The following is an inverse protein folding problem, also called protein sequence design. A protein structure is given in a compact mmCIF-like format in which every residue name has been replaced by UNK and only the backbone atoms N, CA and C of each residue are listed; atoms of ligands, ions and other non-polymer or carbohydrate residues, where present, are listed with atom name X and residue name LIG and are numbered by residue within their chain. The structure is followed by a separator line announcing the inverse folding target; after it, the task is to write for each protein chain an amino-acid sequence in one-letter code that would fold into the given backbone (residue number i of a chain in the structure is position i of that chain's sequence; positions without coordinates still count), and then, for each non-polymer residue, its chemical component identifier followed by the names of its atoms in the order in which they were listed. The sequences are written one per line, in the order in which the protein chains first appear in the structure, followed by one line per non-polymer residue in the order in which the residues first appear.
data_IF_181544894906
#
_entry.id   IF_181544894906
#
_cell.length_a   1.000
_cell.length_b   1.000
_cell.length_c   1.000
_cell.angle_alpha   90.00
_cell.angle_beta   90.00
_cell.angle_gamma   90.00
#
_symmetry.space_group_name_H-M   'P 1'
#
loop_
_entity.id
_entity.type
_entity.pdbx_description
1 polymer ?
#
# COMPACT_ATOMS: atom_id res chain seq x y z
N UNK A 1 30.39 10.90 15.20
CA UNK A 1 30.01 10.53 13.80
C UNK A 1 29.46 12.36 13.65
N UNK A 2 30.32 12.75 12.72
CA UNK A 2 29.96 14.07 12.05
C UNK A 2 28.74 14.51 11.08
N UNK A 3 27.24 14.46 11.74
CA UNK A 3 26.23 14.71 10.74
C UNK A 3 26.06 16.42 10.10
N UNK A 4 27.40 17.04 10.28
CA UNK A 4 27.09 17.87 10.57
C UNK A 4 27.79 18.70 8.70
N UNK A 5 26.87 19.95 8.27
CA UNK A 5 25.95 20.73 8.48
C UNK A 5 24.43 19.36 8.30
N UNK A 6 23.36 19.23 9.04
CA UNK A 6 22.23 18.98 9.16
C UNK A 6 21.17 19.59 8.20
N UNK A 7 20.58 19.00 7.42
CA UNK A 7 19.90 19.50 6.21
C UNK A 7 19.03 20.36 6.46
N UNK A 8 18.91 22.03 6.08
CA UNK A 8 17.74 22.85 6.60
C UNK A 8 16.14 22.25 6.13
N UNK A 9 16.38 21.50 5.14
CA UNK A 9 15.27 20.44 4.46
C UNK A 9 14.66 19.78 5.46
N UNK A 10 15.46 19.00 6.42
CA UNK A 10 14.97 18.01 7.49
C UNK A 10 14.30 18.43 8.69
N UNK A 11 13.68 17.67 9.04
CA UNK A 11 13.22 18.15 10.74
C UNK A 11 14.01 18.62 11.76
N UNK A 12 14.35 19.22 12.74
CA UNK A 12 15.03 19.51 13.74
C UNK A 12 16.01 18.17 14.19
N UNK A 13 17.54 17.93 14.15
CA UNK A 13 17.98 17.27 14.55
C UNK A 13 17.42 17.10 16.13
N UNK A 14 17.50 15.91 16.70
CA UNK A 14 16.96 15.36 18.35
C UNK A 14 17.76 14.11 18.60
N UNK A 15 18.60 14.57 19.98
CA UNK A 15 18.99 13.78 20.46
C UNK A 15 18.38 12.88 21.35
N UNK A 16 18.24 11.07 21.59
CA UNK A 16 17.35 10.20 22.63
C UNK A 16 17.80 10.63 23.94
N UNK A 17 16.67 10.84 25.04
CA UNK A 17 17.14 10.92 26.39
C UNK A 17 17.70 9.44 26.63
N UNK A 18 18.57 9.77 27.62
CA UNK A 18 19.66 7.92 27.96
C UNK A 18 18.49 7.50 28.55
N UNK A 19 18.41 5.83 28.33
CA UNK A 19 18.04 4.77 28.68
C UNK A 19 18.91 3.60 29.55
N UNK A 20 19.79 4.21 29.89
CA UNK A 20 20.36 3.35 30.94
C UNK A 20 19.66 2.49 32.19
N UNK A 21 18.53 3.61 32.44
CA UNK A 21 17.72 3.17 33.62
C UNK A 21 17.13 1.86 33.54
N UNK A 22 16.57 1.60 31.95
CA UNK A 22 15.89 0.59 31.22
C UNK A 22 16.61 -0.99 31.09
N UNK A 23 18.06 -1.18 31.68
CA UNK A 23 19.47 -2.05 31.21
C UNK A 23 18.89 -3.11 31.74
N UNK A 24 18.09 -3.22 33.42
CA UNK A 24 17.85 -4.74 33.65
C UNK A 24 16.76 -5.07 33.18
N UNK A 25 15.54 -4.21 32.17
CA UNK A 25 14.66 -4.70 31.21
C UNK A 25 14.60 -4.70 30.28
N UNK A 26 16.16 -4.49 29.49
CA UNK A 26 16.37 -4.39 28.00
C UNK A 26 16.96 -6.09 27.47
N UNK A 27 16.08 -6.92 27.68
CA UNK A 27 16.27 -8.13 26.93
C UNK A 27 15.57 -8.87 26.00
N UNK A 28 15.74 -7.82 25.47
CA UNK A 28 14.97 -7.51 23.86
C UNK A 28 16.29 -8.51 22.68
N UNK A 29 15.54 -9.20 22.17
CA UNK A 29 16.23 -9.53 20.96
C UNK A 29 16.79 -8.35 19.99
N UNK A 30 15.88 -7.35 19.74
CA UNK A 30 16.39 -6.01 19.20
C UNK A 30 16.77 -5.00 19.59
N UNK A 31 18.29 -4.30 20.21
CA UNK A 31 18.30 -3.81 21.45
C UNK A 31 18.64 -2.25 21.30
N UNK A 32 17.85 -1.77 20.40
CA UNK A 32 16.88 -0.33 20.99
C UNK A 32 15.45 -0.93 20.71
N UNK A 33 14.97 -1.78 20.83
CA UNK A 33 13.63 -1.56 20.92
C UNK A 33 13.14 -0.44 22.24
N UNK A 34 13.85 -0.13 23.52
CA UNK A 34 13.29 0.50 24.33
C UNK A 34 13.23 1.75 23.92
N UNK A 35 14.95 2.53 23.02
CA UNK A 35 14.61 3.64 22.42
C UNK A 35 13.86 3.94 21.37
N UNK A 36 13.15 2.98 20.59
CA UNK A 36 12.04 3.51 19.69
C UNK A 36 11.00 3.52 20.19
N UNK A 37 10.26 2.44 21.14
CA UNK A 37 8.96 2.64 21.77
C UNK A 37 8.64 4.38 22.10
N UNK A 38 10.17 4.77 23.12
CA UNK A 38 10.03 5.73 23.68
C UNK A 38 9.78 7.22 22.90
N UNK A 39 10.06 6.58 21.45
CA UNK A 39 9.99 7.96 20.77
C UNK A 39 8.15 8.70 20.69
N UNK A 40 7.47 7.54 20.83
CA UNK A 40 5.82 8.25 21.43
C UNK A 40 6.31 9.11 22.43
N UNK A 41 7.00 8.77 23.70
CA UNK A 41 6.85 9.61 24.92
C UNK A 41 7.50 10.72 24.44
N UNK A 42 8.60 10.62 23.54
CA UNK A 42 9.56 12.31 23.47
C UNK A 42 8.62 12.88 22.85
N UNK A 43 8.85 12.23 21.41
CA UNK A 43 7.56 13.43 20.43
C UNK A 43 5.83 13.96 21.27
N UNK A 44 5.59 13.18 22.49
CA UNK A 44 4.41 13.58 23.09
C UNK A 44 4.88 14.83 23.96
N UNK A 45 6.04 14.70 24.54
CA UNK A 45 6.55 16.13 25.54
C UNK A 45 7.37 17.09 24.71
N UNK A 46 7.69 17.11 23.09
CA UNK A 46 7.72 17.87 22.56
C UNK A 46 6.88 19.48 22.41
N UNK A 47 5.41 18.62 23.09
CA UNK A 47 4.60 19.80 23.25
C UNK A 47 3.81 20.78 22.13
N UNK A 48 4.04 20.34 20.78
CA UNK A 48 3.56 20.68 19.77
C UNK A 48 1.94 21.61 19.49
N UNK A 49 1.80 22.04 20.71
CA UNK A 49 0.26 22.61 20.76
C UNK A 49 -0.95 21.82 21.20
N UNK A 50 -1.72 22.74 21.86
CA UNK A 50 -3.24 21.89 21.93
C UNK A 50 -3.81 21.47 20.56
N UNK A 51 -3.27 21.59 19.45
CA UNK A 51 -3.95 20.84 18.20
C UNK A 51 -3.68 19.72 17.62
N UNK A 52 -2.62 19.22 18.01
CA UNK A 52 -2.40 17.95 17.48
C UNK A 52 -3.57 16.79 17.80
N UNK A 53 -3.73 16.23 17.00
CA UNK A 53 -4.75 15.17 17.08
C UNK A 53 -4.24 13.73 17.04
N UNK A 54 -3.16 13.36 15.92
CA UNK A 54 -3.01 12.23 15.60
C UNK A 54 -1.65 12.36 15.96
N UNK A 55 -0.58 11.20 16.29
CA UNK A 55 0.90 10.66 16.15
C UNK A 55 1.00 9.33 15.11
N UNK A 56 1.80 9.69 14.17
CA UNK A 56 1.80 9.21 13.60
C UNK A 56 3.43 8.22 13.36
N UNK A 57 3.61 6.88 13.74
CA UNK A 57 5.25 6.90 13.27
C UNK A 57 5.08 5.75 12.31
N UNK A 58 6.45 5.38 11.93
CA UNK A 58 6.66 4.56 10.27
C UNK A 58 8.53 4.51 10.51
N UNK A 59 8.72 3.81 9.87
CA UNK A 59 9.83 3.33 9.46
C UNK A 59 10.94 4.85 8.44
N UNK A 60 12.04 4.70 8.84
CA UNK A 60 12.32 5.82 7.85
C UNK A 60 12.81 5.82 5.97
N UNK A 61 12.30 4.25 5.86
CA UNK A 61 12.45 3.47 4.97
C UNK A 61 10.87 3.68 4.08
N UNK A 62 9.64 4.31 4.96
CA UNK A 62 8.48 3.95 4.54
C UNK A 62 8.07 4.77 3.75
N UNK A 63 7.12 4.63 2.92
CA UNK A 63 6.46 6.12 1.99
C UNK A 63 5.16 5.94 2.38
N UNK A 64 4.65 7.56 3.03
CA UNK A 64 3.35 7.80 3.44
C UNK A 64 2.69 8.40 2.43
N UNK A 65 1.71 8.24 2.30
CA UNK A 65 0.47 8.91 1.08
C UNK A 65 -0.35 9.86 1.94
N UNK A 66 -0.02 10.64 2.38
CA UNK A 66 -0.32 11.75 3.61
C UNK A 66 -1.83 12.51 3.27
N UNK A 67 -1.89 12.68 2.30
CA UNK A 67 -3.52 13.19 1.67
C UNK A 67 -4.49 11.80 2.03
N UNK A 68 -3.71 10.78 1.66
CA UNK A 68 -5.16 9.65 1.77
C UNK A 68 -5.00 9.10 2.87
N UNK A 69 -3.84 9.08 3.99
CA UNK A 69 -4.14 8.93 5.56
C UNK A 69 -4.81 10.31 6.13
N UNK A 70 -4.77 11.32 6.01
CA UNK A 70 -5.86 12.65 6.49
C UNK A 70 -7.12 12.02 5.89
N UNK A 71 -7.31 11.72 5.00
CA UNK A 71 -8.96 11.02 4.81
C UNK A 71 -9.15 9.79 5.64
N UNK A 72 -8.38 9.04 5.62
CA UNK A 72 -8.85 8.23 6.43
C UNK A 72 -9.03 8.62 8.30
N UNK A 73 -7.99 9.17 8.57
CA UNK A 73 -8.04 9.55 10.16
C UNK A 73 -9.54 10.83 10.19
N UNK A 74 -9.48 11.11 8.61
CA UNK A 74 -10.66 12.19 9.41
C UNK A 74 -12.17 11.66 9.65
N UNK A 75 -12.49 10.26 9.33
CA UNK A 75 -13.54 8.93 9.61
C UNK A 75 -13.69 9.16 11.39
N UNK A 76 -12.56 8.82 11.75
CA UNK A 76 -12.64 8.55 13.44
C UNK A 76 -12.20 9.85 13.91
N UNK A 77 -13.18 9.68 15.59
CA UNK A 77 -13.13 10.93 16.35
C UNK A 77 -11.97 10.74 17.20
N UNK A 78 -11.08 11.28 17.06
CA UNK A 78 -9.65 11.62 17.85
C UNK A 78 -9.31 12.21 18.90
N UNK A 79 -10.76 12.09 19.54
CA UNK A 79 -11.04 12.47 21.19
C UNK A 79 -10.96 11.14 21.87
N UNK A 80 -11.20 10.13 21.25
CA UNK A 80 -11.27 8.70 21.87
C UNK A 80 -9.51 7.93 21.21
N UNK A 81 -9.75 6.96 22.23
CA UNK A 81 -8.58 6.04 22.19
C UNK A 81 -8.52 5.24 20.82
N UNK A 82 -7.94 5.25 19.82
CA UNK A 82 -7.48 4.50 18.58
C UNK A 82 -6.08 4.41 18.18
N UNK A 83 -5.90 2.80 17.73
CA UNK A 83 -4.55 2.34 17.34
C UNK A 83 -4.78 1.66 16.21
N UNK A 84 -4.41 2.78 15.39
CA UNK A 84 -4.68 2.37 13.59
C UNK A 84 -3.65 1.80 12.95
N UNK A 85 -3.87 0.97 11.83
CA UNK A 85 -2.55 0.50 10.91
C UNK A 85 -2.68 -0.59 10.79
N UNK A 86 -2.11 -1.38 10.02
CA UNK A 86 -2.60 -3.14 9.47
C UNK A 86 -0.96 -3.76 10.25
N UNK A 87 -1.99 -5.18 10.25
CA UNK A 87 -0.61 -6.21 10.33
C UNK A 87 0.52 -6.33 8.75
N UNK A 88 1.30 -7.40 9.33
CA UNK A 88 1.98 -7.81 7.66
C UNK A 88 1.62 -8.60 6.54
N UNK A 89 1.26 -7.98 5.00
CA UNK A 89 1.20 -9.64 4.37
C UNK A 89 1.43 -10.48 5.04
N UNK A 90 2.63 -10.94 5.32
CA UNK A 90 3.15 -12.16 5.73
C UNK A 90 2.31 -13.27 7.10
N UNK A 91 1.91 -13.93 6.73
CA UNK A 91 1.27 -15.00 7.89
C UNK A 91 2.32 -14.94 9.03
N UNK A 92 3.38 -15.41 9.18
CA UNK A 92 4.49 -15.90 9.97
C UNK A 92 5.04 -14.61 10.89
N UNK A 93 5.30 -13.77 10.18
CA UNK A 93 5.75 -12.21 10.62
C UNK A 93 4.43 -11.74 12.29
N UNK A 94 3.43 -12.35 11.30
CA UNK A 94 1.76 -12.01 12.45
C UNK A 94 2.04 -12.83 13.58
N UNK A 95 2.43 -14.54 13.01
CA UNK A 95 2.27 -15.49 14.28
C UNK A 95 3.66 -15.03 15.10
N UNK A 96 4.46 -14.55 14.56
CA UNK A 96 5.93 -14.46 15.93
C UNK A 96 5.73 -13.47 16.30
N UNK A 97 4.89 -12.16 16.01
CA UNK A 97 4.89 -10.87 16.67
C UNK A 97 3.53 -10.86 16.83
N UNK A 98 2.15 -10.41 16.33
CA UNK A 98 0.59 -10.43 16.75
C UNK A 98 -0.03 -10.21 16.10
N UNK A 99 -1.22 -11.13 16.01
CA UNK A 99 -2.39 -10.61 15.01
C UNK A 99 -2.71 -9.41 15.29
N UNK A 100 -2.60 -8.62 16.41
CA UNK A 100 -3.22 -6.95 16.99
C UNK A 100 -2.10 -6.57 17.00
N UNK A 101 -1.13 -6.37 16.29
CA UNK A 101 0.16 -5.29 15.80
C UNK A 101 -0.42 -4.83 14.77
N UNK A 102 -0.22 -3.39 14.78
CA UNK A 102 0.21 -2.71 13.45
C UNK A 102 1.43 -2.94 13.22
N UNK A 103 2.35 -2.89 12.19
CA UNK A 103 3.73 -3.18 11.92
C UNK A 103 4.18 -1.96 11.44
N UNK A 104 5.27 -1.25 12.09
CA UNK A 104 5.95 -0.07 12.41
C UNK A 104 6.26 0.51 10.93
N UNK A 105 6.80 -0.30 10.05
CA UNK A 105 7.52 -0.42 8.89
C UNK A 105 6.28 0.26 8.01
N UNK A 106 4.78 -0.53 8.49
CA UNK A 106 3.72 0.02 7.20
C UNK A 106 3.48 1.06 7.83
N UNK A 107 3.82 1.15 9.10
CA UNK A 107 3.37 2.58 10.03
C UNK A 107 1.95 2.66 10.76
N UNK A 108 1.65 3.44 11.84
CA UNK A 108 0.32 3.15 11.95
C UNK A 108 0.11 5.22 12.65
N UNK A 109 -1.40 5.30 13.32
CA UNK A 109 -1.59 6.18 13.54
C UNK A 109 -2.32 6.36 15.24
N UNK A 110 -1.88 6.73 16.27
CA UNK A 110 -2.34 6.58 17.22
C UNK A 110 -3.02 8.25 17.95
N UNK A 111 -4.28 7.84 18.37
CA UNK A 111 -5.47 9.53 18.56
C UNK A 111 -3.87 9.70 19.63
N UNK A 112 -4.55 11.33 19.95
CA UNK A 112 -3.63 12.08 20.89
C UNK A 112 -3.61 11.66 22.13
N UNK A 113 -5.39 11.59 22.94
CA UNK A 113 -5.26 10.95 24.25
C UNK A 113 -4.84 9.28 24.84
N UNK A 114 -4.86 8.80 23.19
CA UNK A 114 -4.11 7.25 23.34
C UNK A 114 -2.83 7.56 24.03
N UNK A 115 -1.69 8.33 23.27
CA UNK A 115 -0.49 8.86 23.37
C UNK A 115 -0.52 9.90 24.73
N UNK A 116 -1.22 10.70 25.33
CA UNK A 116 -1.30 10.72 26.42
C UNK A 116 -0.84 9.56 27.69
N UNK A 117 -1.72 8.38 27.10
CA UNK A 117 -2.48 7.72 28.41
C UNK A 117 -0.62 6.54 28.51
N UNK A 118 -0.42 6.42 26.88
CA UNK A 118 0.86 5.80 26.95
C UNK A 118 2.09 6.82 27.52
N UNK A 119 2.24 7.89 26.93
CA UNK A 119 3.31 8.91 27.58
C UNK A 119 3.66 8.66 29.39
N UNK A 120 2.39 8.93 30.48
CA UNK A 120 1.97 8.51 31.42
C UNK A 120 2.60 7.32 31.92
N UNK A 121 2.39 6.09 30.97
CA UNK A 121 2.49 4.64 31.81
C UNK A 121 3.95 4.04 31.00
N UNK A 122 4.39 4.47 29.98
CA UNK A 122 5.91 4.44 29.36
C UNK A 122 6.82 3.02 30.26
N UNK A 123 6.85 4.08 31.46
CA UNK A 123 7.50 3.26 32.43
C UNK A 123 7.62 1.63 32.64
N UNK A 124 6.12 1.52 33.14
CA UNK A 124 5.59 0.55 33.49
C UNK A 124 5.68 -0.60 32.14
N UNK A 125 4.78 0.34 31.07
CA UNK A 125 5.23 -0.32 29.73
C UNK A 125 6.45 -0.86 29.90
N UNK A 126 7.89 -0.31 29.27
CA UNK A 126 9.12 -1.01 29.29
C UNK A 126 9.40 -2.14 30.19
N UNK A 127 8.88 -2.04 31.36
CA UNK A 127 9.54 -3.09 32.47
C UNK A 127 8.34 -4.27 32.48
N UNK A 128 7.62 -4.03 32.07
CA UNK A 128 6.31 -5.10 31.93
C UNK A 128 6.77 -6.32 30.57
N UNK A 129 7.29 -5.28 29.64
CA UNK A 129 7.56 -6.68 28.81
C UNK A 129 8.97 -6.52 28.31
N UNK A 130 9.99 -7.07 28.76
CA UNK A 130 11.13 -7.02 28.77
C UNK A 130 12.23 -7.99 27.34
N UNK A 131 10.98 -8.54 26.96
CA UNK A 131 11.38 -9.83 26.11
C UNK A 131 10.45 -9.95 24.73
N UNK A 132 9.44 -8.82 24.25
CA UNK A 132 9.07 -8.43 23.12
C UNK A 132 10.07 -8.46 22.16
N UNK A 133 9.85 -9.16 20.67
CA UNK A 133 10.97 -8.93 19.90
C UNK A 133 11.19 -7.16 19.22
N UNK A 134 10.47 -6.63 18.96
CA UNK A 134 10.68 -5.18 18.73
C UNK A 134 9.54 -4.23 19.70
N UNK A 135 9.72 -2.76 19.36
CA UNK A 135 9.29 -1.99 19.78
C UNK A 135 7.45 -1.90 19.48
N UNK A 136 6.92 -2.31 18.13
CA UNK A 136 5.92 -2.29 18.25
C UNK A 136 4.97 -3.09 18.73
N UNK A 137 5.84 -4.56 19.05
CA UNK A 137 5.14 -5.21 20.15
C UNK A 137 4.87 -5.11 21.44
N UNK A 138 5.98 -4.40 21.82
CA UNK A 138 5.74 -3.66 23.19
C UNK A 138 5.03 -2.89 23.41
N UNK A 139 4.97 -1.60 22.38
CA UNK A 139 3.73 -0.82 22.07
C UNK A 139 2.27 -1.98 22.13
N UNK A 140 2.51 -2.22 21.24
CA UNK A 140 0.64 -3.62 21.22
C UNK A 140 0.71 -3.74 22.18
N UNK A 141 1.28 -4.49 23.52
CA UNK A 141 1.10 -5.01 24.23
C UNK A 141 0.85 -4.25 25.43
N UNK A 142 1.69 -2.59 25.35
CA UNK A 142 1.09 -1.64 26.35
C UNK A 142 -0.63 -0.91 26.16
N UNK A 143 -0.51 -1.02 24.59
CA UNK A 143 -2.10 -0.68 24.36
C UNK A 143 -2.87 -1.54 24.59
N UNK A 144 -2.66 -2.83 24.51
CA UNK A 144 -3.53 -3.57 25.15
C UNK A 144 -3.92 -3.76 26.76
N UNK A 145 -2.91 -3.14 27.37
CA UNK A 145 -3.42 -3.00 29.04
C UNK A 145 -3.98 -1.82 29.24
N UNK A 146 -4.05 -0.90 27.95
CA UNK A 146 -4.94 0.41 28.32
C UNK A 146 -6.93 -0.73 27.64
N UNK A 147 -6.76 -1.67 27.43
CA UNK A 147 -7.88 -2.13 26.70
C UNK A 147 -8.31 -1.74 25.57
N UNK A 148 -7.32 -1.23 24.86
CA UNK A 148 -7.69 -0.68 22.99
C UNK A 148 -6.85 -1.96 21.85
N UNK A 149 -8.12 -1.92 21.42
CA UNK A 149 -7.62 -3.31 20.13
C UNK A 149 -7.38 -2.33 18.65
N UNK A 150 -5.93 -2.84 18.13
CA UNK A 150 -5.64 -2.44 16.74
C UNK A 150 -7.37 -2.65 16.00
N UNK A 151 -7.36 -1.05 15.11
CA UNK A 151 -8.44 -0.77 14.52
C UNK A 151 -7.56 -1.25 12.82
N UNK A 152 -7.97 -2.15 12.13
CA UNK A 152 -7.16 -2.58 10.75
C UNK A 152 -7.57 -1.43 10.12
N UNK A 153 -7.05 -0.96 9.11
CA UNK A 153 -7.11 0.09 7.97
C UNK A 153 -6.00 -0.62 6.65
N UNK A 154 -6.88 -1.12 5.45
CA UNK A 154 -5.97 -2.00 4.82
C UNK A 154 -4.85 -1.37 3.67
N UNK A 155 -4.96 0.15 3.86
CA UNK A 155 -4.08 0.54 3.80
C UNK A 155 -3.07 0.77 3.83
N UNK A 156 -2.84 0.18 5.07
CA UNK A 156 -1.52 0.30 5.77
C UNK A 156 -0.05 -1.12 5.07
N UNK A 157 0.90 -0.57 4.48
CA UNK A 157 1.18 -2.09 4.05
C UNK A 157 3.18 -2.34 4.66
N UNK A 158 2.99 -3.31 5.29
CA UNK A 158 4.49 -3.91 5.41
C UNK A 158 5.04 -3.92 4.49
N UNK A 159 4.88 -5.13 3.55
CA UNK A 159 5.37 -5.41 2.12
C UNK A 159 6.44 -6.83 2.95
N UNK A 160 6.08 -7.52 3.72
CA UNK A 160 6.81 -8.75 4.24
C UNK A 160 6.63 -9.50 2.68
N UNK A 161 7.20 -9.03 1.38
CA UNK A 161 7.40 -9.70 0.05
C UNK A 161 8.50 -9.65 -0.29
N UNK A 162 9.18 -10.39 -1.40
CA UNK A 162 10.20 -10.10 -2.34
C UNK A 162 10.26 -10.15 -3.64
N UNK A 163 10.71 -9.27 -4.57
CA UNK A 163 11.41 -9.64 -5.64
C UNK A 163 9.97 -8.67 -6.23
N UNK A 164 8.99 -9.14 -7.17
CA UNK A 164 8.25 -8.44 -8.13
C UNK A 164 7.01 -8.53 -7.53
N UNK A 165 6.38 -7.54 -6.87
CA UNK A 165 5.09 -7.02 -6.21
C UNK A 165 4.27 -6.48 -7.15
N UNK A 166 4.47 -6.14 -8.61
CA UNK A 166 3.62 -6.04 -9.60
C UNK A 166 2.35 -6.64 -9.38
N UNK A 167 1.69 -7.93 -8.89
CA UNK A 167 0.59 -8.32 -9.01
C UNK A 167 -0.29 -8.08 -7.69
N UNK A 168 0.69 -7.71 -6.48
CA UNK A 168 0.17 -7.03 -5.33
C UNK A 168 -0.58 -5.88 -5.97
N UNK A 169 0.26 -4.88 -6.19
CA UNK A 169 -0.33 -3.55 -6.76
C UNK A 169 -0.87 -3.41 -7.46
N UNK A 170 -0.94 -4.24 -8.77
CA UNK A 170 -2.55 -4.47 -9.62
C UNK A 170 -3.57 -4.66 -9.17
N UNK A 171 -3.75 -5.18 -8.20
CA UNK A 171 -4.86 -6.02 -7.41
C UNK A 171 -5.50 -5.32 -6.49
N UNK A 172 -4.67 -4.01 -5.98
CA UNK A 172 -5.08 -3.21 -4.35
C UNK A 172 -6.76 -3.41 -4.12
N UNK A 173 -7.35 -3.56 -2.93
CA UNK A 173 -8.18 -3.45 -2.34
C UNK A 173 -9.35 -1.84 -2.64
N UNK A 174 -10.41 -2.27 -2.57
CA UNK A 174 -10.99 -0.74 -2.34
C UNK A 174 -10.89 0.08 -1.03
N UNK A 175 -9.44 0.48 -1.32
CA UNK A 175 -9.30 1.36 0.24
C UNK A 175 -8.34 2.11 -0.28
N UNK A 176 -7.88 3.45 0.39
CA UNK A 176 -7.40 4.36 -0.08
C UNK A 176 -5.60 3.68 0.31
N UNK A 177 -4.57 3.75 -0.52
CA UNK A 177 -3.67 3.50 -0.22
C UNK A 177 -2.78 4.39 0.60
N UNK A 178 -2.09 4.26 1.98
CA UNK A 178 -1.94 4.84 2.89
C UNK A 178 -0.13 4.50 2.99
N UNK A 179 0.48 3.11 2.75
CA UNK A 179 1.82 3.17 2.92
C UNK A 179 2.37 2.29 1.96
N UNK A 180 3.67 2.58 1.54
CA UNK A 180 4.41 1.38 1.25
C UNK A 180 5.73 1.19 1.62
N UNK A 181 6.33 0.03 2.41
CA UNK A 181 7.38 -0.17 2.66
C UNK A 181 7.79 -1.82 2.30
N UNK A 182 8.85 -2.53 2.34
CA UNK A 182 10.01 -2.15 2.05
C UNK A 182 10.70 -2.38 1.29
N UNK A 183 10.70 -1.22 0.26
CA UNK A 183 11.05 -0.42 -0.69
C UNK A 183 12.50 -1.06 -1.38
N UNK A 184 13.36 -1.80 -0.85
CA UNK A 184 14.83 -2.18 -0.97
C UNK A 184 14.99 -4.01 -1.05
N UNK A 185 13.82 -4.49 -0.65
CA UNK A 185 13.62 -5.82 -0.81
C UNK A 185 12.65 -6.14 -2.08
N UNK A 186 12.15 -5.69 -2.32
CA UNK A 186 11.46 -5.62 -3.88
C UNK A 186 12.28 -5.21 -5.03
N UNK A 187 12.06 -5.71 -5.73
CA UNK A 187 12.59 -5.13 -7.37
C UNK A 187 11.67 -3.66 -7.35
N UNK A 188 12.04 -3.00 -8.22
CA UNK A 188 11.45 -1.36 -8.53
C UNK A 188 10.28 -1.68 -9.13
N UNK A 189 9.52 -0.56 -8.63
CA UNK A 189 8.01 -0.88 -8.87
C UNK A 189 7.55 -0.85 -10.48
N UNK A 190 8.58 -0.18 -11.59
CA UNK A 190 8.15 -0.04 -12.64
C UNK A 190 9.37 -0.35 -13.12
N UNK A 191 9.34 -1.32 -14.21
CA UNK A 191 10.41 -2.05 -15.21
C UNK A 191 11.37 -0.98 -15.91
N UNK A 192 12.47 -0.85 -16.26
CA UNK A 192 13.36 -0.15 -16.63
C UNK A 192 14.01 1.38 -15.65
N UNK A 193 13.42 1.23 -14.60
CA UNK A 193 13.81 2.42 -14.18
C UNK A 193 14.53 1.29 -12.51
N UNK A 194 15.60 2.57 -11.95
CA UNK A 194 15.59 2.15 -10.28
C UNK A 194 14.65 2.20 -9.26
N UNK A 195 14.66 1.65 -8.35
CA UNK A 195 13.90 1.75 -7.21
C UNK A 195 13.50 3.78 -6.99
N UNK A 196 14.16 4.13 -6.66
CA UNK A 196 14.02 5.84 -6.28
C UNK A 196 13.23 6.01 -8.07
N UNK A 197 13.90 5.91 -9.04
CA UNK A 197 13.01 6.81 -10.54
C UNK A 197 12.04 5.83 -10.70
N UNK A 198 11.51 4.73 -10.39
CA UNK A 198 10.50 4.20 -9.98
C UNK A 198 9.25 4.42 -8.88
N UNK A 199 9.80 5.14 -7.57
CA UNK A 199 9.00 5.75 -6.72
C UNK A 199 8.33 7.02 -7.24
N UNK A 200 9.14 7.92 -7.60
CA UNK A 200 9.39 9.21 -7.84
C UNK A 200 8.53 8.99 -8.84
N UNK A 201 8.25 8.08 -10.06
CA UNK A 201 7.64 8.11 -11.16
C UNK A 201 5.75 7.50 -11.07
N UNK A 202 6.07 7.07 -9.71
CA UNK A 202 4.79 6.68 -9.04
C UNK A 202 4.08 7.88 -8.11
N UNK A 203 5.01 8.10 -7.43
CA UNK A 203 4.32 10.26 -6.95
C UNK A 203 3.90 10.72 -8.20
N UNK A 204 3.82 10.73 -9.34
CA UNK A 204 3.43 12.12 -10.51
C UNK A 204 1.84 11.28 -10.90
N UNK A 205 1.54 9.97 -10.32
CA UNK A 205 0.31 9.70 -10.14
C UNK A 205 -0.13 9.82 -9.28
N UNK A 206 0.03 9.66 -8.04
CA UNK A 206 -0.19 10.21 -6.44
C UNK A 206 -0.42 11.67 -5.86
N UNK A 207 0.49 12.61 -7.02
CA UNK A 207 0.06 13.73 -6.84
C UNK A 207 -0.97 14.05 -7.53
N UNK A 208 -1.25 13.65 -8.74
CA UNK A 208 -2.39 13.90 -9.28
C UNK A 208 -3.82 13.70 -9.00
N UNK A 209 -3.64 12.36 -8.36
CA UNK A 209 -5.34 11.68 -7.68
C UNK A 209 -4.44 10.70 -6.93
N UNK A 210 -4.33 10.92 -5.64
CA UNK A 210 -3.93 10.01 -4.38
C UNK A 210 -4.80 8.52 -3.97
N UNK A 211 -6.14 9.47 -4.47
CA UNK A 211 -7.51 8.96 -3.75
C UNK A 211 -8.29 7.19 -4.40
N UNK A 212 -7.33 7.58 -6.04
CA UNK A 212 -7.35 5.89 -6.59
C UNK A 212 -6.30 5.66 -6.77
N UNK A 213 -5.66 6.01 -6.78
CA UNK A 213 -3.94 5.15 -6.71
C UNK A 213 -4.21 3.69 -6.59
N UNK A 214 -3.79 3.43 -7.04
CA UNK A 214 -3.72 1.70 -7.33
C UNK A 214 -4.93 0.65 -7.14
N UNK A 215 -5.76 1.36 -7.23
CA UNK A 215 -7.85 1.13 -6.58
C UNK A 215 -7.88 0.19 -7.93
N UNK A 216 -7.86 -1.30 -8.22
CA UNK A 216 -8.37 -1.62 -8.65
C UNK A 216 -10.03 -1.30 -9.81
N UNK A 217 -10.17 -0.97 -10.93
CA UNK A 217 -11.19 -1.07 -11.72
C UNK A 217 -11.47 -1.93 -12.45
N UNK A 218 -12.09 -2.56 -12.95
CA UNK A 218 -12.55 -3.60 -13.83
C UNK A 218 -13.42 -3.60 -15.05
N UNK A 219 -13.06 -3.47 -16.33
CA UNK A 219 -14.15 -3.55 -17.81
C UNK A 219 -14.04 -4.54 -18.11
N UNK A 220 -15.17 -4.90 -19.42
CA UNK A 220 -14.97 -5.69 -20.30
C UNK A 220 -15.39 -5.22 -21.60
N UNK A 221 -14.77 -5.98 -22.76
CA UNK A 221 -15.12 -5.65 -24.40
C UNK A 221 -15.35 -7.05 -24.44
N UNK A 222 -16.85 -6.99 -24.55
CA UNK A 222 -17.17 -8.76 -25.35
C UNK A 222 -17.13 -8.45 -26.49
N UNK A 223 -17.33 -7.97 -27.55
CA UNK A 223 -16.95 -8.18 -28.98
C UNK A 223 -15.44 -8.65 -29.12
N UNK A 224 -14.46 -8.50 -28.15
CA UNK A 224 -13.02 -9.64 -28.44
C UNK A 224 -13.45 -10.35 -27.15
N UNK A 225 -13.92 -10.61 -26.53
CA UNK A 225 -14.30 -11.18 -25.43
C UNK A 225 -12.84 -10.94 -24.02
N UNK A 226 -12.67 -9.62 -24.54
CA UNK A 226 -11.56 -9.13 -23.26
C UNK A 226 -12.14 -8.69 -21.41
N UNK A 227 -11.18 -8.79 -20.89
CA UNK A 227 -11.06 -8.10 -19.75
C UNK A 227 -9.60 -7.45 -19.14
N UNK A 228 -10.49 -6.10 -18.84
CA UNK A 228 -9.16 -4.60 -18.58
C UNK A 228 -9.49 -4.98 -16.95
N UNK A 229 -8.05 -5.01 -16.71
CA UNK A 229 -7.89 -4.53 -15.06
C UNK A 229 -6.76 -3.33 -14.75
N UNK A 230 -7.28 -2.57 -14.30
CA UNK A 230 -6.42 -1.16 -14.45
C UNK A 230 -6.40 -1.20 -12.93
N UNK A 231 -5.36 -0.78 -12.59
CA UNK A 231 -4.38 -0.40 -11.02
C UNK A 231 -4.21 1.04 -11.22
N UNK A 232 -5.10 2.00 -11.36
CA UNK A 232 -5.04 3.14 -11.26
C UNK A 232 -3.84 4.19 -11.29
N UNK A 233 -2.52 4.61 -11.84
CA UNK A 233 -1.56 5.25 -11.83
C UNK A 233 -0.46 4.36 -11.74
N UNK A 234 -0.97 3.25 -11.91
CA UNK A 234 0.38 1.97 -11.93
C UNK A 234 0.32 0.81 -13.04
N UNK A 235 -0.50 0.43 -13.32
CA UNK A 235 -0.69 -0.61 -14.57
C UNK A 235 -2.34 -1.16 -14.92
N UNK A 236 -2.31 -1.24 -16.29
CA UNK A 236 -3.21 -1.98 -16.99
C UNK A 236 -2.96 -3.24 -17.31
N UNK A 237 -3.52 -4.30 -17.26
CA UNK A 237 -3.50 -5.83 -17.90
C UNK A 237 -5.07 -6.48 -18.69
N UNK A 238 -4.63 -6.56 -20.02
CA UNK A 238 -5.51 -6.74 -21.02
C UNK A 238 -5.62 -8.67 -21.23
N UNK A 239 -6.91 -8.85 -20.70
CA UNK A 239 -6.61 -11.29 -20.44
C UNK A 239 -7.59 -10.60 -21.75
N UNK A 240 -7.13 -11.69 -22.89
CA UNK A 240 -7.51 -12.10 -24.08
C UNK A 240 -9.22 -13.79 -23.24
N UNK A 241 -9.96 -12.91 -22.25
CA UNK A 241 -10.83 -13.96 -21.76
C UNK A 241 -11.77 -12.93 -21.37
N UNK A 242 -12.97 -13.02 -21.15
CA UNK A 242 -14.05 -13.06 -20.24
C UNK A 242 -13.84 -13.23 -18.49
N UNK A 243 -13.31 -12.79 -17.49
CA UNK A 243 -12.58 -13.29 -16.15
C UNK A 243 -13.17 -12.07 -15.42
N UNK A 244 -14.16 -13.15 -14.28
CA UNK A 244 -15.29 -12.64 -13.37
C UNK A 244 -14.47 -11.60 -12.45
N UNK A 245 -14.98 -10.22 -11.81
CA UNK A 245 -13.65 -9.45 -10.93
C UNK A 245 -13.87 -10.26 -9.13
N UNK A 246 -14.55 -11.21 -9.56
CA UNK A 246 -14.39 -12.01 -7.90
C UNK A 246 -12.67 -12.55 -8.27
N UNK A 247 -12.23 -13.05 -9.48
CA UNK A 247 -10.90 -14.10 -9.97
C UNK A 247 -10.27 -12.77 -10.06
N UNK A 248 -9.78 -11.52 -10.89
CA UNK A 248 -8.84 -10.61 -10.79
C UNK A 248 -8.88 -9.83 -9.68
N UNK A 249 -9.68 -9.85 -8.57
CA UNK A 249 -9.55 -9.28 -7.43
C UNK A 249 -8.25 -9.81 -6.59
N UNK A 250 -8.14 -11.06 -6.80
CA UNK A 250 -6.93 -11.84 -6.23
C UNK A 250 -5.71 -11.81 -6.91
N UNK A 251 -4.54 -10.86 -6.19
CA UNK A 251 -3.40 -10.70 -6.95
C UNK A 251 -2.56 -11.32 -7.38
N UNK A 252 -2.34 -11.53 -8.45
CA UNK A 252 -1.00 -12.40 -9.65
C UNK A 252 0.12 -12.56 -8.42
N UNK A 253 0.24 -13.74 -8.30
CA UNK A 253 1.89 -14.39 -7.25
C UNK A 253 3.01 -13.90 -8.17
N UNK A 254 3.14 -12.77 -8.63
CA UNK A 254 4.40 -12.05 -8.99
C UNK A 254 5.75 -12.33 -8.37
N UNK A 255 5.46 -11.94 -6.60
CA UNK A 255 6.20 -11.77 -5.42
C UNK A 255 6.54 -12.83 -4.78
N UNK A 256 7.61 -13.47 -4.22
CA UNK A 256 8.15 -14.75 -3.45
C UNK A 256 7.58 -14.33 -1.52
N UNK A 257 7.16 -15.35 -1.14
CA UNK A 257 6.86 -14.87 0.22
C UNK A 257 8.28 -14.57 1.29
N UNK A 258 8.35 -13.54 2.35
CA UNK A 258 8.95 -13.39 3.31
C UNK A 258 10.45 -14.01 3.92
N UNK A 259 9.34 -15.45 4.13
CA UNK A 259 10.50 -16.41 5.00
C UNK A 259 10.33 -17.49 4.28
N UNK A 260 11.17 -18.44 4.04
CA UNK A 260 10.88 -20.14 3.76
C UNK A 260 10.10 -20.25 4.78
N UNK A 261 8.79 -21.15 3.95
CA UNK A 261 7.91 -21.46 4.69
C UNK A 261 7.79 -23.22 4.77
N UNK A 262 7.51 -23.64 5.94
CA UNK A 262 7.22 -25.17 5.58
C UNK A 262 6.53 -25.81 4.85
N UNK A 263 6.14 -26.83 4.44
CA UNK A 263 5.26 -27.49 3.54
C UNK A 263 3.86 -27.22 3.88
N UNK A 264 2.56 -26.80 3.15
CA UNK A 264 1.40 -26.43 3.40
C UNK A 264 0.94 -25.59 4.49
N UNK A 265 1.95 -24.40 4.70
CA UNK A 265 1.48 -23.24 5.63
C UNK A 265 0.95 -21.83 4.49
N UNK A 266 0.12 -21.15 4.49
CA UNK A 266 -0.39 -20.48 3.57
C UNK A 266 0.97 -19.30 4.05
N UNK A 267 1.78 -18.16 3.03
CA UNK A 267 2.51 -17.82 3.02
C UNK A 267 1.73 -15.98 3.73
N UNK A 268 0.70 -15.76 2.61
CA UNK A 268 0.14 -14.36 3.18
C UNK A 268 -1.17 -14.42 3.56
N UNK A 269 -1.99 -13.13 4.41
CA UNK A 269 -2.58 -12.81 4.59
C UNK A 269 -4.21 -12.78 3.36
N UNK A 270 -4.07 -13.04 2.43
CA UNK A 270 -4.79 -12.96 1.41
C UNK A 270 -4.57 -14.07 0.67
N UNK A 271 -5.47 -14.60 -0.78
CA UNK A 271 -5.55 -15.14 -1.62
C UNK A 271 -5.06 -14.95 -2.95
N UNK A 272 -4.13 -15.87 -3.60
CA UNK A 272 -3.27 -14.99 -4.91
C UNK A 272 -3.94 -16.15 -5.83
N UNK A 273 -3.51 -15.93 -7.11
CA UNK A 273 -3.50 -16.73 -8.38
C UNK A 273 -2.05 -16.46 -8.74
N UNK A 274 -1.87 -18.29 -8.93
CA UNK A 274 -0.56 -18.73 -9.80
C UNK A 274 -0.67 -17.76 -10.80
N UNK A 275 0.71 -17.22 -11.61
CA UNK A 275 1.05 -17.42 -13.26
C UNK A 275 0.51 -18.64 -13.61
N UNK A 276 0.18 -18.41 -15.06
CA UNK A 276 -0.35 -19.63 -15.89
C UNK A 276 1.06 -20.02 -16.24
N UNK A 277 1.56 -21.45 -16.57
CA UNK A 277 2.21 -21.87 -17.10
C UNK A 277 2.30 -22.14 -18.45
N UNK A 278 1.07 -21.42 -19.02
CA UNK A 278 1.11 -21.13 -20.80
C UNK A 278 1.12 -19.83 -20.75
N UNK A 279 2.03 -19.18 -21.11
CA UNK A 279 2.14 -17.43 -21.78
C UNK A 279 1.37 -17.26 -22.45
N UNK A 280 0.13 -18.10 -22.86
CA UNK A 280 -0.70 -17.66 -23.70
C UNK A 280 -1.74 -16.70 -23.05
N UNK A 281 -1.98 -17.00 -22.11
CA UNK A 281 -2.96 -16.84 -20.85
C UNK A 281 -2.68 -15.78 -19.92
N UNK A 282 -0.89 -15.54 -19.90
CA UNK A 282 -0.78 -13.88 -18.64
C UNK A 282 -1.01 -13.47 -19.41
N UNK A 283 -1.07 -11.85 -18.72
CA UNK A 283 -2.33 -10.58 -18.98
C UNK A 283 -0.99 -9.88 -19.67
N UNK A 284 -1.54 -9.43 -21.11
CA UNK A 284 -0.90 -8.37 -21.44
C UNK A 284 -0.18 -6.83 -20.59
N UNK A 285 0.62 -6.96 -20.16
CA UNK A 285 0.74 -5.55 -19.18
C UNK A 285 1.06 -4.63 -19.72
N UNK A 286 0.88 -3.37 -19.03
CA UNK A 286 1.21 -1.85 -19.37
C UNK A 286 1.14 -1.21 -17.98
N UNK A 287 2.43 -0.26 -18.12
CA UNK A 287 2.90 0.60 -16.89
C UNK A 287 2.49 1.94 -17.48
N UNK A 288 2.10 2.47 -15.93
CA UNK A 288 1.71 4.07 -15.96
C UNK A 288 3.29 4.79 -16.82
N UNK A 289 2.33 5.45 -17.66
CA UNK A 289 3.37 6.43 -18.90
C UNK A 289 3.57 7.81 -18.20
N UNK A 290 2.50 8.17 -18.23
CA UNK A 290 2.20 9.93 -17.67
C UNK A 290 0.75 10.35 -16.77
N UNK A 291 0.79 11.28 -16.89
CA UNK A 291 -0.20 11.88 -16.35
C UNK A 291 -0.86 13.13 -16.80
N UNK A 292 -2.15 13.53 -17.21
CA UNK A 292 -2.06 15.04 -18.11
C UNK A 292 -3.53 15.47 -17.34
N UNK A 293 -4.04 16.64 -17.09
CA UNK A 293 -5.34 17.67 -16.62
C UNK A 293 -5.69 18.14 -18.12
N UNK A 294 -6.26 17.32 -18.63
CA UNK A 294 -6.98 18.22 -19.65
C UNK A 294 -7.99 19.05 -19.60
N UNK A 295 -8.48 19.06 -18.34
CA UNK A 295 -9.58 19.87 -17.56
C UNK A 295 -9.48 19.73 -16.04
N UNK A 296 -9.95 21.06 -15.53
CA UNK A 296 -10.06 20.85 -14.51
C UNK A 296 -10.88 20.11 -13.51
N UNK A 297 -11.96 18.78 -14.79
CA UNK A 297 -12.83 18.03 -14.29
C UNK A 297 -12.07 16.74 -14.53
N UNK A 298 -11.06 16.53 -15.35
CA UNK A 298 -10.58 15.48 -15.79
C UNK A 298 -9.16 15.44 -16.20
N UNK A 299 -8.67 13.94 -15.71
CA UNK A 299 -7.55 13.25 -15.39
C UNK A 299 -7.15 12.52 -17.10
N UNK A 300 -6.12 12.69 -17.60
CA UNK A 300 -5.71 11.92 -18.53
C UNK A 300 -4.52 10.96 -18.33
N UNK A 301 -4.67 9.56 -18.25
CA UNK A 301 -3.27 8.43 -17.86
C UNK A 301 -2.93 7.95 -18.65
N UNK A 302 -1.90 7.42 -19.10
CA UNK A 302 -1.34 6.76 -20.41
C UNK A 302 -0.61 5.48 -19.80
N UNK A 303 -0.77 4.71 -20.14
CA UNK A 303 0.13 2.95 -20.23
C UNK A 303 0.60 2.85 -21.48
N UNK A 304 1.69 2.32 -21.33
CA UNK A 304 2.29 1.80 -21.92
C UNK A 304 2.68 0.42 -21.98
N UNK A 305 2.78 -0.33 -22.96
CA UNK A 305 3.34 -1.50 -23.21
C UNK A 305 4.88 -1.89 -22.83
N UNK A 306 5.45 -1.99 -22.30
CA UNK A 306 6.94 -1.78 -21.73
C UNK A 306 7.74 -3.07 -22.35
N UNK A 307 7.26 -4.31 -22.52
CA UNK A 307 7.81 -6.12 -23.40
C UNK A 307 6.84 -6.14 -23.70
N UNK A 308 7.01 -6.74 -25.11
CA UNK A 308 6.33 -7.05 -25.57
C UNK A 308 5.98 -9.06 -25.39
N UNK A 309 5.53 -9.32 -25.64
CA UNK A 309 5.08 -10.95 -25.09
C UNK A 309 6.86 -11.58 -26.36
N UNK A 310 6.95 -12.71 -25.18
CA UNK A 310 7.63 -13.51 -26.38
C UNK A 310 6.77 -14.15 -27.46
N UNK A 311 6.52 -13.74 -28.70
CA UNK A 311 5.52 -13.84 -29.65
C UNK A 311 5.41 -14.85 -29.71
N UNK A 312 6.82 -16.25 -29.70
CA UNK A 312 7.03 -16.92 -30.47
C UNK A 312 6.42 -18.60 -30.34
N UNK A 313 5.51 -17.95 -28.85
CA UNK A 313 4.94 -19.39 -28.59
C UNK A 313 3.50 -19.35 -28.88
N UNK A 314 2.67 -18.91 -29.20
CA UNK A 314 0.59 -18.72 -29.21
C UNK A 314 1.03 -18.35 -30.56
N UNK A 315 0.43 -19.90 -31.04
CA UNK A 315 -0.16 -19.76 -31.98
C UNK A 315 -1.28 -19.08 -32.55
N UNK A 316 -1.58 -18.58 -32.10
CA UNK A 316 -3.07 -18.03 -31.87
C UNK A 316 -2.32 -15.96 -32.04
N UNK A 317 -3.11 -15.68 -33.53
CA UNK A 317 -2.80 -14.34 -33.61
C UNK A 317 -3.84 -13.37 -32.30
N UNK A 318 -3.22 -12.95 -31.52
CA UNK A 318 -3.37 -12.17 -29.85
C UNK A 318 -3.83 -10.73 -30.64
N UNK A 319 -5.07 -10.10 -31.01
CA UNK A 319 -6.03 -9.33 -31.33
C UNK A 319 -5.02 -8.05 -30.14
N UNK A 320 -4.69 -8.41 -28.93
CA UNK A 320 -4.40 -7.34 -27.72
C UNK A 320 -2.98 -7.24 -27.64
N UNK A 321 -2.09 -8.47 -28.60
CA UNK A 321 -0.23 -8.40 -29.26
C UNK A 321 -0.22 -6.59 -29.61
N UNK A 322 -1.24 -6.34 -30.59
CA UNK A 322 -0.86 -5.30 -31.61
C UNK A 322 -1.59 -4.09 -30.81
N UNK A 323 -2.16 -3.86 -29.54
CA UNK A 323 -1.77 -3.10 -28.48
C UNK A 323 -0.85 -2.20 -28.04
N UNK A 324 -0.54 -0.95 -28.21
CA UNK A 324 0.57 -0.42 -27.51
C UNK A 324 0.74 0.32 -26.46
N UNK A 325 -0.63 1.03 -26.42
CA UNK A 325 -0.94 1.93 -25.31
C UNK A 325 -2.42 1.88 -25.34
N UNK A 326 -2.26 2.06 -23.77
CA UNK A 326 -4.22 2.36 -23.14
C UNK A 326 -3.79 3.65 -22.49
N UNK A 327 -4.87 4.33 -22.75
CA UNK A 327 -5.36 5.76 -22.53
C UNK A 327 -6.76 5.42 -21.12
N UNK A 328 -5.95 6.24 -20.26
CA UNK A 328 -7.62 6.07 -19.20
C UNK A 328 -7.59 7.49 -18.60
N UNK A 329 -9.45 7.66 -19.34
CA UNK A 329 -9.91 8.91 -18.38
C UNK A 329 -10.90 8.96 -17.28
N UNK A 330 -10.04 9.28 -16.47
CA UNK A 330 -11.20 9.85 -14.88
C UNK A 330 -11.30 10.77 -14.30
N UNK A 331 -12.77 11.33 -13.87
CA UNK A 331 -13.33 12.08 -12.90
C UNK A 331 -11.96 12.66 -12.46
N UNK A 332 -11.94 14.03 -11.56
CA UNK A 332 -10.46 14.77 -11.17
C UNK A 332 -11.17 14.48 -10.00
N UNK A 333 -12.42 13.86 -9.15
CA UNK A 333 -12.85 13.73 -8.50
C UNK A 333 -13.54 12.20 -8.09
N UNK A 334 -12.67 11.24 -7.92
CA UNK A 334 -13.17 9.70 -7.44
C UNK A 334 -14.55 9.76 -6.83
N UNK A 335 -15.39 9.05 -7.36
CA UNK A 335 -17.08 8.69 -7.24
C UNK A 335 -16.76 7.34 -6.38
N UNK A 336 -17.80 8.33 -5.19
CA UNK A 336 -17.51 7.26 -4.06
C UNK A 336 -16.94 7.26 -2.63
N UNK A 337 -17.04 6.84 -1.75
CA UNK A 337 -16.32 6.81 -0.28
C UNK A 337 -16.35 5.62 0.72
N UNK A 338 -16.23 5.70 1.64
CA UNK A 338 -16.80 4.58 2.53
C UNK A 338 -18.20 3.38 2.11
N UNK A 339 -17.63 2.37 2.12
CA UNK A 339 -19.01 1.43 2.13
C UNK A 339 -20.23 1.60 0.43
N UNK A 340 -19.10 2.54 -0.16
CA UNK A 340 -19.75 2.20 -2.06
C UNK A 340 -18.24 1.22 -2.40
N UNK A 341 -19.08 0.81 -4.05
CA UNK A 341 -18.64 -0.16 -5.08
C UNK A 341 -17.66 0.68 -5.41
N UNK A 342 -16.40 -0.12 -6.26
CA UNK A 342 -15.47 0.32 -6.94
C UNK A 342 -16.56 0.65 -8.14
N UNK A 343 -15.67 1.66 -8.70
CA UNK A 343 -15.87 2.68 -9.87
C UNK A 343 -16.13 1.71 -11.60
N UNK A 344 -16.90 2.06 -12.05
CA UNK A 344 -17.20 1.20 -13.76
C UNK A 344 -16.40 2.37 -14.53
N UNK A 345 -16.41 1.11 -15.89
CA UNK A 345 -15.82 2.07 -17.11
C UNK A 345 -16.15 1.23 -17.91
N UNK A 346 -16.05 1.90 -19.25
CA UNK A 346 -16.46 1.76 -20.50
C UNK A 346 -15.43 2.00 -21.64
N UNK A 347 -15.10 0.95 -22.04
CA UNK A 347 -14.32 0.89 -23.37
C UNK A 347 -14.74 1.70 -24.63
N UNK A 348 -13.64 3.07 -24.69
CA UNK A 348 -14.30 3.97 -26.09
C UNK A 348 -13.51 3.77 -27.27
N UNK A 349 -14.33 3.76 -28.51
CA UNK A 349 -13.98 3.52 -29.47
C UNK A 349 -12.38 4.92 -29.79
N UNK A 350 -11.12 3.94 -30.22
CA UNK A 350 -10.50 5.20 -30.76
C UNK A 350 -10.20 4.96 -32.07
N UNK A 351 -9.73 6.12 -32.32
CA UNK A 351 -9.39 6.70 -33.99
C UNK A 351 -8.65 5.87 -34.34
N UNK A 352 -7.11 5.12 -33.36
CA UNK A 352 -5.98 5.00 -33.14
C UNK A 352 -6.17 3.42 -33.15
N UNK A 353 -5.13 2.83 -34.25
CA UNK A 353 -5.50 1.34 -33.99
C UNK A 353 -5.04 0.40 -33.06
N UNK A 354 -3.88 1.28 -32.47
CA UNK A 354 -2.98 0.77 -31.81
C UNK A 354 -3.12 1.29 -30.07
N UNK A 355 -4.00 2.01 -29.58
CA UNK A 355 -4.32 2.99 -28.41
C UNK A 355 -5.45 2.43 -28.05
N UNK A 356 -5.91 1.98 -26.86
CA UNK A 356 -7.61 1.05 -26.37
C UNK A 356 -7.90 2.67 -25.55
N UNK A 357 -8.84 2.98 -25.45
CA UNK A 357 -9.49 4.15 -24.85
C UNK A 357 -10.39 3.87 -23.67
N UNK A 358 -10.18 4.21 -22.58
CA UNK A 358 -11.32 3.79 -20.90
C UNK A 358 -11.40 4.96 -20.74
N UNK A 359 -12.51 4.67 -20.41
CA UNK A 359 -13.47 5.91 -19.22
C UNK A 359 -14.06 4.95 -18.04
N UNK A 360 -13.18 5.34 -17.29
CA UNK A 360 -13.77 5.64 -15.41
C UNK A 360 -15.15 5.94 -15.70
N UNK A 361 -15.87 5.66 -15.25
CA UNK A 361 -17.25 6.35 -14.40
C UNK A 361 -17.99 5.96 -13.40
N UNK A 362 -19.08 6.26 -12.90
CA UNK A 362 -19.84 5.68 -11.90
C UNK A 362 -20.56 4.75 -11.83
N UNK A 363 -20.76 3.72 -11.65
CA UNK A 363 -21.62 2.30 -11.68
C UNK A 363 -23.04 2.72 -12.17
N UNK A 364 -24.10 2.44 -13.08
CA UNK A 364 -25.54 1.95 -12.88
C UNK A 364 -26.01 1.74 -11.70
N UNK A 365 -27.17 1.46 -11.27
CA UNK A 365 -28.14 1.02 -10.28
C UNK A 365 -27.89 -0.21 -10.48
N UNK A 366 -27.77 -1.13 -9.40
CA UNK A 366 -27.46 -2.74 -9.98
C UNK A 366 -27.02 -3.08 -10.76
N UNK A 367 -25.95 -2.44 -11.05
CA UNK A 367 -25.00 -2.68 -12.39
C UNK A 367 -23.72 -3.82 -11.88
N UNK A 368 -24.07 -5.19 -12.79
CA UNK A 368 -23.29 -6.31 -12.64
C UNK A 368 -22.33 -6.17 -13.44
N UNK A 369 -20.73 -5.92 -13.15
CA UNK A 369 -19.88 -5.93 -13.88
C UNK A 369 -18.98 -7.74 -13.95
N UNK A 370 -20.02 -7.98 -15.18
CA UNK A 370 -19.71 -9.34 -15.66
C UNK A 370 -19.69 -9.23 -17.42
#
# INVERSE_FOLDING_TARGET
MSFFPWPSSSPPYRIFEDTSRYKEFDKHPMTFAIRMVRVILQTFRENHGDGVRWYIMADDDTILFVKNLVEILARYDHRKYFYIGENSECILSNMDNSFNMAFGGAGYALSYPLVEALAKNMEVCIKRYPTLFGSDHMLQACIADLGVALTHEKGFHQIDLHGDISGFLSAHPQSPFISLHHLDTVDPLFPFMNRSQSLSHLMKAADADQSRLLQQTICYQHQQNWSFSIAWGYSVQIYEQLIPPSFLLRPLETFAPWRKLPPRQPPYRFNTRLPSRNPCEDPHVFFFESVEEIRKDRIFTTYRRRSGRRERDCNYSTAAADVFRVSVISPATRYGGVGTRRECCDIVNSAVKDNVKIKIRSCMKYEIIA
#
